data_IF_773116536880
#
_entry.id   IF_773116536880
#
_cell.length_a   1.000
_cell.length_b   1.000
_cell.length_c   1.000
_cell.angle_alpha   90.00
_cell.angle_beta   90.00
_cell.angle_gamma   90.00
#
_symmetry.space_group_name_H-M   'P 1'
#
loop_
_entity.id
_entity.type
_entity.pdbx_description
1 polymer ?
#
# COMPACT_ATOMS: atom_id res chain seq x y z
N UNK A 1 21.99 -11.21 6.01
CA UNK A 1 21.09 -10.96 5.53
C UNK A 1 20.10 -10.18 4.92
N UNK A 2 19.38 -9.93 3.39
CA UNK A 2 19.08 -9.08 2.93
C UNK A 2 18.11 -8.23 3.59
N UNK A 3 17.59 -7.20 3.29
CA UNK A 3 16.77 -6.20 4.16
C UNK A 3 15.65 -6.19 3.00
N UNK A 4 14.61 -5.94 2.85
CA UNK A 4 13.30 -5.87 2.26
C UNK A 4 14.23 -4.20 1.65
N UNK A 5 14.51 -3.47 1.52
CA UNK A 5 14.78 -1.66 1.80
C UNK A 5 15.83 -2.02 0.30
N UNK A 6 16.77 -3.25 0.71
CA UNK A 6 18.67 -3.65 -0.31
C UNK A 6 17.78 -4.12 -1.53
N UNK A 7 16.69 -5.54 -1.19
CA UNK A 7 15.87 -5.79 -2.40
C UNK A 7 14.91 -4.71 -3.36
N UNK A 8 14.00 -4.15 -3.04
CA UNK A 8 13.77 -3.40 -3.29
C UNK A 8 14.38 -1.84 -4.19
N UNK A 9 14.92 -1.56 -3.58
CA UNK A 9 15.79 -0.60 -4.25
C UNK A 9 16.93 -1.33 -5.59
N UNK A 10 17.31 -2.69 -5.71
CA UNK A 10 18.18 -3.32 -6.88
C UNK A 10 19.47 -3.22 -6.07
N UNK A 11 19.98 -2.74 -4.95
CA UNK A 11 21.38 -3.29 -4.58
C UNK A 11 21.96 -4.63 -5.10
N UNK A 12 20.65 -5.47 -4.62
CA UNK A 12 20.74 -6.95 -5.01
C UNK A 12 19.55 -7.44 -6.26
N UNK A 13 20.43 -7.76 -7.22
CA UNK A 13 20.25 -7.47 -9.21
C UNK A 13 19.58 -8.84 -9.02
N UNK A 14 19.94 -9.82 -8.13
CA UNK A 14 19.16 -11.06 -8.11
C UNK A 14 17.56 -11.44 -7.29
N UNK A 15 17.33 -10.26 -6.69
CA UNK A 15 16.33 -10.38 -5.92
C UNK A 15 15.54 -9.26 -6.21
N UNK A 16 13.93 -9.68 -6.95
CA UNK A 16 13.70 -8.15 -7.66
C UNK A 16 12.28 -8.27 -6.78
N UNK A 17 12.03 -7.15 -5.48
CA UNK A 17 11.01 -6.92 -4.88
C UNK A 17 9.93 -6.31 -5.46
N UNK A 18 9.18 -7.05 -5.96
CA UNK A 18 7.47 -6.45 -6.71
C UNK A 18 6.66 -5.28 -5.90
N UNK A 19 6.98 -3.92 -5.98
CA UNK A 19 6.70 -3.42 -5.13
C UNK A 19 5.08 -2.49 -5.67
N UNK A 20 3.69 -2.51 -5.16
CA UNK A 20 2.52 -1.80 -6.05
C UNK A 20 1.79 -0.44 -5.03
N UNK A 21 1.53 0.36 -5.90
CA UNK A 21 0.63 1.67 -5.04
C UNK A 21 -0.94 0.94 -5.05
N UNK A 22 -1.42 1.08 -4.09
CA UNK A 22 -2.67 0.88 -4.07
C UNK A 22 -3.64 2.41 -3.53
N UNK A 23 -4.73 2.41 -4.09
CA UNK A 23 -5.69 4.12 -4.10
C UNK A 23 -6.79 3.92 -3.97
N UNK A 24 -7.58 4.28 -3.15
CA UNK A 24 -9.03 4.07 -3.25
C UNK A 24 -9.74 5.56 -3.05
N UNK A 25 -10.58 5.57 -4.11
CA UNK A 25 -11.62 7.06 -3.54
C UNK A 25 -13.30 6.70 -3.42
N UNK A 26 -13.59 6.67 -1.85
CA UNK A 26 -14.76 6.74 -1.74
C UNK A 26 -15.69 7.43 -2.14
N UNK A 27 -17.19 7.71 -2.57
CA UNK A 27 -17.74 8.25 -2.82
C UNK A 27 -18.58 9.34 -1.55
N UNK A 28 -17.97 8.47 -0.05
CA UNK A 28 -18.52 8.84 1.16
C UNK A 28 -17.30 9.85 1.55
N UNK A 29 -16.27 10.22 1.04
CA UNK A 29 -14.89 10.62 1.25
C UNK A 29 -15.85 12.17 2.08
N UNK A 30 -14.52 12.20 3.09
CA UNK A 30 -14.82 13.53 3.45
C UNK A 30 -14.46 14.91 2.36
N UNK A 31 -14.74 16.04 3.03
CA UNK A 31 -13.61 16.58 2.22
C UNK A 31 -12.23 17.67 2.19
N UNK A 32 -12.02 17.17 3.86
CA UNK A 32 -11.20 17.78 4.57
C UNK A 32 -10.25 16.65 4.45
N UNK A 33 -10.18 15.46 3.81
CA UNK A 33 -9.37 14.25 3.98
C UNK A 33 -9.48 13.79 2.60
N UNK A 34 -10.06 14.55 1.42
CA UNK A 34 -10.21 14.06 -0.31
C UNK A 34 -9.16 14.52 -0.36
N UNK A 35 -8.79 13.31 -1.05
CA UNK A 35 -7.20 13.20 -2.10
C UNK A 35 -7.93 12.38 -3.34
N UNK A 36 -7.78 12.97 -4.63
CA UNK A 36 -7.76 12.34 -5.83
C UNK A 36 -7.37 10.53 -6.03
N UNK A 37 -7.67 10.02 -6.95
CA UNK A 37 -6.59 8.90 -7.55
C UNK A 37 -5.54 9.51 -7.57
N UNK A 38 -5.58 10.32 -8.43
CA UNK A 38 -4.28 11.15 -9.38
C UNK A 38 -3.82 11.71 -8.53
N UNK A 39 -3.78 12.30 -7.00
CA UNK A 39 -2.88 12.59 -5.98
C UNK A 39 -2.18 11.45 -4.99
N UNK A 40 -3.04 10.41 -4.87
CA UNK A 40 -2.53 9.92 -4.05
C UNK A 40 -1.46 8.79 -5.05
N UNK A 41 -1.69 8.74 -6.28
CA UNK A 41 -0.68 8.15 -6.91
C UNK A 41 0.65 9.33 -7.16
N UNK A 42 0.54 10.67 -7.19
CA UNK A 42 1.64 11.60 -6.69
C UNK A 42 2.51 11.34 -5.52
N UNK A 43 1.49 11.20 -4.18
CA UNK A 43 2.03 11.30 -3.37
C UNK A 43 2.89 9.89 -2.98
N UNK A 44 2.32 9.13 -3.77
CA UNK A 44 3.18 7.21 -3.27
C UNK A 44 4.28 7.17 -4.48
N UNK A 45 4.05 8.04 -5.40
CA UNK A 45 5.28 7.67 -6.67
C UNK A 45 6.38 9.21 -5.81
N UNK A 46 6.17 9.87 -5.67
CA UNK A 46 6.98 10.84 -4.69
C UNK A 46 7.93 10.27 -3.57
N UNK A 47 7.02 9.31 -2.64
CA UNK A 47 7.27 8.78 -2.06
C UNK A 47 8.39 7.33 -2.30
N UNK A 48 7.85 6.91 -3.43
CA UNK A 48 8.81 5.57 -3.93
C UNK A 48 10.32 5.87 -4.34
N UNK A 49 9.93 6.93 -5.37
CA UNK A 49 10.97 7.91 -5.81
C UNK A 49 12.17 8.53 -5.22
N UNK A 50 11.54 9.20 -3.76
CA UNK A 50 12.35 9.75 -3.44
C UNK A 50 13.34 8.38 -2.34
N UNK A 51 13.24 7.12 -2.42
CA UNK A 51 13.90 6.27 -2.03
C UNK A 51 14.82 5.59 -2.92
N UNK A 52 15.09 5.66 -4.05
CA UNK A 52 15.46 4.89 -4.90
C UNK A 52 14.71 3.91 -5.35
N UNK A 53 13.59 3.93 -5.25
CA UNK A 53 12.53 2.30 -5.54
C UNK A 53 11.81 2.25 -6.57
N UNK A 54 11.11 1.75 -7.04
CA UNK A 54 10.46 1.09 -8.11
C UNK A 54 9.13 1.08 -8.13
N UNK A 55 8.31 1.34 -8.60
CA UNK A 55 6.95 0.69 -8.46
C UNK A 55 6.45 -0.03 -9.67
N UNK A 56 6.06 -1.17 -9.43
CA UNK A 56 5.70 -1.72 -10.83
C UNK A 56 4.31 -1.36 -11.47
N UNK A 57 3.28 -1.24 -10.47
CA UNK A 57 1.97 -0.47 -11.16
C UNK A 57 0.92 0.09 -9.47
N UNK A 58 -0.21 0.31 -10.07
CA UNK A 58 -1.31 0.82 -8.99
C UNK A 58 -2.43 -0.10 -9.21
N UNK A 59 -2.89 -0.47 -8.31
CA UNK A 59 -4.50 -1.28 -8.07
C UNK A 59 -5.44 -0.14 -7.79
N UNK A 60 -6.37 0.39 -8.26
CA UNK A 60 -7.27 1.24 -8.06
C UNK A 60 -8.40 0.77 -7.49
N UNK A 61 -9.08 1.39 -6.72
CA UNK A 61 -11.21 0.88 -6.69
C UNK A 61 -11.53 2.50 -6.45
N UNK A 62 -11.73 2.69 -7.39
CA UNK A 62 -12.43 4.41 -7.62
C UNK A 62 -14.16 5.16 -7.79
N UNK A 63 -14.55 5.42 -7.14
CA UNK A 63 -15.88 5.40 -6.95
C UNK A 63 -16.35 4.47 -5.74
N UNK A 64 -15.87 3.99 -4.93
CA UNK A 64 -16.30 2.09 -3.89
C UNK A 64 -16.51 3.17 -2.90
N UNK A 65 -17.65 2.34 -2.14
CA UNK A 65 -18.07 2.40 -0.70
C UNK A 65 -16.90 2.24 0.48
N UNK A 66 -16.38 3.28 1.07
CA UNK A 66 -15.73 2.75 2.01
C UNK A 66 -16.31 1.92 3.38
N UNK A 67 -17.54 1.35 3.68
CA UNK A 67 -18.24 0.83 4.16
C UNK A 67 -18.63 -0.49 3.66
N UNK A 68 -18.40 -0.83 2.04
CA UNK A 68 -18.86 -1.83 1.76
C UNK A 68 -17.30 -2.62 0.92
N UNK A 69 -17.55 -3.64 1.58
CA UNK A 69 -16.36 -5.19 1.16
C UNK A 69 -16.04 -5.12 -0.59
N UNK A 70 -17.02 -4.39 -1.35
CA UNK A 70 -17.04 -4.19 -2.64
C UNK A 70 -15.89 -3.78 -3.32
N UNK A 71 -14.35 -3.97 -3.32
CA UNK A 71 -13.46 -3.58 -3.41
C UNK A 71 -12.32 -4.30 -4.63
N UNK A 72 -12.93 -4.64 -5.85
CA UNK A 72 -12.75 -5.67 -6.76
C UNK A 72 -10.68 -5.77 -7.07
N UNK A 73 -10.28 -4.15 -7.07
CA UNK A 73 -8.98 -4.19 -7.14
C UNK A 73 -7.91 -4.62 -5.92
N UNK A 74 -8.36 -4.00 -4.56
CA UNK A 74 -8.13 -4.16 -3.75
C UNK A 74 -8.07 -5.48 -3.09
N UNK A 75 -9.12 -6.56 -3.58
CA UNK A 75 -8.83 -7.77 -3.27
C UNK A 75 -7.86 -8.51 -4.49
N UNK A 76 -8.41 -8.09 -5.34
CA UNK A 76 -7.13 -9.20 -6.39
C UNK A 76 -5.86 -8.71 -6.09
N UNK A 77 -5.47 -7.76 -5.51
CA UNK A 77 -4.04 -6.85 -5.13
C UNK A 77 -3.73 -8.04 -3.99
N UNK A 78 -4.31 -8.54 -3.19
CA UNK A 78 -4.41 -9.40 -1.62
C UNK A 78 -4.07 -10.58 -2.21
N UNK A 79 -4.80 -10.82 -3.20
CA UNK A 79 -4.65 -12.55 -3.56
C UNK A 79 -2.80 -12.66 -4.46
N UNK A 80 -2.91 -11.55 -4.92
CA UNK A 80 -1.20 -11.72 -5.48
C UNK A 80 -0.37 -11.31 -4.07
N UNK A 81 -0.44 -10.86 -3.10
CA UNK A 81 0.40 -10.73 -2.15
C UNK A 81 0.46 -12.43 -1.64
N UNK A 82 -0.63 -13.18 -1.65
CA UNK A 82 -0.32 -14.10 -0.95
C UNK A 82 0.51 -15.36 -1.53
N UNK A 83 -0.21 -14.68 -2.91
CA UNK A 83 0.68 -15.90 -4.08
C UNK A 83 2.10 -15.80 -3.76
N UNK A 84 2.82 -14.46 -3.58
CA UNK A 84 4.30 -13.75 -3.48
C UNK A 84 4.41 -13.35 -4.48
N UNK A 85 2.89 -13.15 -5.50
CA UNK A 85 3.69 -12.17 -6.72
C UNK A 85 3.60 -10.44 -6.41
N UNK A 86 3.50 -10.01 -5.11
CA UNK A 86 3.20 -8.70 -4.78
C UNK A 86 4.20 -8.48 -3.67
N UNK A 87 5.42 -8.21 -2.87
CA UNK A 87 6.13 -7.65 -2.09
C UNK A 87 5.86 -6.89 -0.99
N UNK A 88 5.59 -5.51 -1.40
CA UNK A 88 5.57 -4.70 -0.60
C UNK A 88 4.26 -3.51 -1.48
N UNK A 89 3.09 -3.13 -0.45
CA UNK A 89 2.19 -2.40 -0.86
C UNK A 89 2.44 -0.94 -0.44
N UNK A 90 2.01 0.22 -1.34
CA UNK A 90 1.94 1.48 -0.58
C UNK A 90 0.99 2.05 -0.51
N UNK A 91 0.51 2.68 0.27
CA UNK A 91 -0.63 3.55 0.31
C UNK A 91 -0.48 5.55 0.44
N UNK A 92 -1.41 5.83 0.44
CA UNK A 92 -1.22 6.97 0.62
C UNK A 92 -1.55 7.08 2.64
N UNK A 93 -2.24 6.76 3.07
CA UNK A 93 -2.60 6.17 4.30
C UNK A 93 -3.76 5.15 4.76
N UNK A 94 -3.58 4.65 5.74
CA UNK A 94 -4.05 3.46 6.46
C UNK A 94 -6.12 3.24 5.90
N UNK A 95 -6.24 4.78 5.98
CA UNK A 95 -7.99 4.69 5.64
C UNK A 95 -8.39 4.54 4.57
N UNK A 96 -6.78 4.41 3.54
CA UNK A 96 -7.09 3.67 2.23
C UNK A 96 -7.46 2.14 1.85
N UNK A 97 -6.75 1.38 2.89
CA UNK A 97 -7.09 0.10 3.46
C UNK A 97 -8.74 -0.33 4.11
N UNK A 98 -9.04 0.80 5.10
CA UNK A 98 -10.23 0.46 5.18
C UNK A 98 -10.41 1.07 6.77
N UNK A 99 -11.54 1.72 7.04
CA UNK A 99 -12.39 2.59 7.88
C UNK A 99 -12.17 1.56 9.29
N UNK A 100 -12.70 0.29 8.73
CA UNK A 100 -12.58 -0.59 10.11
C UNK A 100 -10.79 -1.07 10.60
N UNK A 101 -11.26 -0.39 11.74
CA UNK A 101 -9.72 -0.61 12.89
C UNK A 101 -9.19 -2.25 13.31
N UNK A 102 -10.47 -2.97 13.36
CA UNK A 102 -9.82 -4.00 13.19
C UNK A 102 -9.61 -5.14 11.87
N UNK A 103 -10.36 -4.66 10.82
CA UNK A 103 -9.63 -5.15 9.85
C UNK A 103 -8.73 -4.91 9.21
N UNK A 104 -8.07 -3.21 9.69
CA UNK A 104 -6.63 -3.16 9.58
C UNK A 104 -5.63 -3.42 10.09
N UNK A 105 -6.21 -3.95 11.64
CA UNK A 105 -4.93 -4.27 12.49
C UNK A 105 -4.95 -6.19 12.08
N UNK A 106 -6.11 -6.73 11.44
CA UNK A 106 -5.64 -7.64 10.96
C UNK A 106 -5.10 -8.12 9.77
N UNK A 107 -5.19 -7.27 9.03
CA UNK A 107 -4.35 -7.27 7.62
C UNK A 107 -2.53 -7.17 7.97
N UNK A 108 -2.68 -5.78 8.95
CA UNK A 108 -1.09 -5.69 9.59
C UNK A 108 -0.49 -6.91 9.69
N UNK A 109 -1.15 -7.50 10.82
CA UNK A 109 -0.78 -8.38 11.71
C UNK A 109 -0.30 -9.60 10.11
N UNK A 110 -1.46 -9.96 9.25
CA UNK A 110 -1.24 -10.77 8.27
C UNK A 110 -0.12 -10.42 7.23
N UNK A 111 0.30 -9.29 6.77
CA UNK A 111 1.71 -8.78 6.14
C UNK A 111 2.95 -9.04 7.14
N UNK A 112 2.79 -9.36 8.47
CA UNK A 112 3.57 -9.07 9.43
C UNK A 112 4.29 -10.95 8.97
N UNK A 113 3.37 -11.50 9.36
CA UNK A 113 3.22 -13.06 9.18
C UNK A 113 3.71 -13.56 7.79
N UNK A 114 3.50 -12.98 6.78
CA UNK A 114 3.78 -13.34 5.54
C UNK A 114 4.68 -13.21 4.83
N UNK A 115 5.75 -11.98 5.84
CA UNK A 115 6.60 -11.02 5.72
C UNK A 115 6.91 -9.95 4.62
N UNK A 116 5.99 -9.68 4.48
CA UNK A 116 5.34 -8.67 2.82
C UNK A 116 5.50 -6.89 3.53
N UNK A 117 5.33 -6.07 3.18
CA UNK A 117 5.53 -5.08 3.86
C UNK A 117 4.04 -3.97 3.45
N UNK A 118 3.77 -3.34 4.05
CA UNK A 118 2.70 -2.48 4.01
C UNK A 118 3.21 -0.96 4.58
N UNK A 119 2.97 -0.24 3.57
CA UNK A 119 3.87 1.17 3.59
C UNK A 119 2.67 2.28 3.47
N UNK A 120 2.71 3.13 4.40
CA UNK A 120 1.13 4.33 4.83
C UNK A 120 1.70 5.60 4.71
N UNK A 121 2.50 6.34 3.55
CA UNK A 121 3.08 7.55 3.25
C UNK A 121 2.97 8.73 5.00
N UNK A 122 1.38 9.13 4.62
CA UNK A 122 1.09 9.85 5.41
C UNK A 122 0.27 9.57 6.73
N UNK A 123 1.02 8.97 7.74
CA UNK A 123 0.22 8.35 8.84
C UNK A 123 0.33 8.99 10.23
N UNK A 124 -0.17 9.93 10.69
CA UNK A 124 -0.03 10.68 12.05
C UNK A 124 1.27 11.38 11.62
N UNK A 125 1.45 12.15 10.69
CA UNK A 125 2.89 13.50 10.66
C UNK A 125 3.78 12.61 10.19
N UNK A 126 4.31 11.11 9.83
CA UNK A 126 5.12 10.63 8.91
C UNK A 126 4.46 9.37 8.56
N UNK A 127 5.64 8.59 7.68
CA UNK A 127 5.42 7.51 7.13
C UNK A 127 5.34 6.30 8.14
N UNK A 128 4.62 5.14 8.13
CA UNK A 128 4.61 4.08 8.91
C UNK A 128 4.66 2.81 8.34
N UNK A 129 5.74 2.02 8.64
CA UNK A 129 6.00 0.23 7.81
C UNK A 129 5.91 -0.72 8.83
N UNK A 130 5.18 -1.28 8.14
CA UNK A 130 4.46 -2.85 8.69
C UNK A 130 5.91 -3.52 9.09
N UNK A 131 6.61 -3.60 8.66
CA UNK A 131 8.26 -4.18 8.36
C UNK A 131 8.97 -3.60 9.34
N UNK A 132 8.85 -2.57 9.39
CA UNK A 132 9.99 -1.51 10.51
C UNK A 132 9.14 -0.96 11.60
N UNK A 133 8.31 -1.45 12.27
CA UNK A 133 7.60 -1.20 13.66
C UNK A 133 7.85 -2.22 14.37
#
# INVERSE_FOLDING_TARGET
>A
MLTWKQAISGEIWRIKWQLYGYCRLSRDEDKENYASIEEQKRIIQDYVTSRNWTISDFYIDDNVSGYTFNRPAFTKMIEKVKEGKIDVVVVKDLSRIGRNNGRVLVLIDDFKNMQKNLIAVSEMGGSYDVLND
#
